data_IF_280548072797
#
_entry.id   IF_280548072797
#
_cell.length_a   1.000
_cell.length_b   1.000
_cell.length_c   1.000
_cell.angle_alpha   90.00
_cell.angle_beta   90.00
_cell.angle_gamma   90.00
#
_symmetry.space_group_name_H-M   'P 1'
#
loop_
_entity.id
_entity.type
_entity.pdbx_description
1 polymer ?
#
# COMPACT_ATOMS: atom_id res chain seq x y z
N UNK A 1 18.90 -64.94 14.07
CA UNK A 1 18.58 -63.70 15.13
C UNK A 1 19.10 -62.95 14.31
N UNK A 2 17.86 -62.45 13.93
CA UNK A 2 18.51 -60.78 13.13
C UNK A 2 17.50 -59.73 13.43
N UNK A 3 18.07 -59.00 14.35
CA UNK A 3 17.17 -57.53 14.66
C UNK A 3 16.92 -56.70 13.26
N UNK A 4 15.95 -56.67 13.36
CA UNK A 4 15.33 -55.77 12.42
C UNK A 4 14.95 -54.17 13.03
N UNK A 5 16.11 -53.67 12.88
CA UNK A 5 15.60 -51.87 13.51
C UNK A 5 15.00 -51.42 13.01
N UNK A 6 13.52 -50.96 12.94
CA UNK A 6 12.67 -50.03 12.44
C UNK A 6 13.18 -48.35 12.92
N UNK A 7 13.46 -47.76 11.94
CA UNK A 7 13.92 -46.46 12.09
C UNK A 7 12.44 -45.69 12.19
N UNK A 8 11.97 -45.03 12.90
CA UNK A 8 10.83 -44.61 12.87
C UNK A 8 11.39 -43.05 12.59
N UNK A 9 11.16 -42.54 11.31
CA UNK A 9 11.23 -41.35 10.94
C UNK A 9 9.91 -40.62 11.37
N UNK A 10 10.17 -40.02 12.51
CA UNK A 10 9.22 -38.65 12.92
C UNK A 10 9.39 -37.58 11.65
N UNK A 11 8.70 -37.81 10.69
CA UNK A 11 8.29 -36.70 9.66
C UNK A 11 7.19 -35.99 10.79
N UNK A 12 7.74 -35.08 11.67
CA UNK A 12 6.97 -33.34 12.21
C UNK A 12 6.37 -32.94 10.94
N UNK A 13 5.00 -33.18 10.95
CA UNK A 13 4.16 -32.26 9.84
C UNK A 13 4.65 -30.82 10.62
N UNK A 14 5.29 -30.20 10.16
CA UNK A 14 5.39 -28.66 10.20
C UNK A 14 3.92 -28.31 9.29
N UNK A 15 3.06 -28.16 10.00
CA UNK A 15 1.85 -27.43 10.09
C UNK A 15 2.73 -25.84 9.66
N UNK A 16 2.79 -25.36 9.14
CA UNK A 16 3.15 -23.89 8.00
C UNK A 16 1.89 -23.45 8.97
N UNK A 17 1.43 -22.99 10.15
CA UNK A 17 0.98 -22.16 11.19
C UNK A 17 1.55 -20.47 10.49
N UNK A 18 0.71 -20.04 9.90
CA UNK A 18 1.21 -18.38 9.07
C UNK A 18 1.00 -17.83 11.05
N UNK A 19 1.93 -17.23 10.47
CA UNK A 19 2.26 -16.47 12.21
C UNK A 19 1.61 -15.04 11.61
N UNK A 20 0.80 -14.54 12.49
CA UNK A 20 0.57 -12.89 12.64
C UNK A 20 1.91 -12.25 13.48
N UNK A 21 2.55 -11.37 12.28
CA UNK A 21 2.88 -10.49 12.55
C UNK A 21 2.12 -8.72 13.09
N UNK A 22 2.94 -8.42 13.74
CA UNK A 22 2.30 -7.36 14.97
C UNK A 22 3.20 -6.07 14.26
N UNK A 23 2.74 -4.55 14.08
CA UNK A 23 3.46 -3.62 14.46
C UNK A 23 2.93 -2.50 15.20
N UNK A 24 3.39 -1.35 15.69
CA UNK A 24 2.83 0.19 15.77
C UNK A 24 3.65 1.10 15.52
N UNK A 25 2.98 2.37 15.57
CA UNK A 25 4.04 3.66 15.63
C UNK A 25 3.44 4.27 16.42
N UNK A 26 4.38 4.67 17.53
CA UNK A 26 4.48 5.91 18.39
C UNK A 26 4.62 7.33 17.72
N UNK A 27 4.02 8.52 18.15
CA UNK A 27 4.55 9.84 18.09
C UNK A 27 4.89 10.45 18.97
N UNK A 28 5.98 11.18 19.18
CA UNK A 28 6.13 12.12 20.34
C UNK A 28 6.03 14.10 19.67
N UNK A 29 5.11 14.24 19.99
CA UNK A 29 4.82 15.58 19.70
C UNK A 29 5.75 16.92 20.20
N UNK A 30 6.50 16.25 20.83
CA UNK A 30 7.59 17.67 21.68
C UNK A 30 8.93 17.54 20.51
N UNK A 31 9.41 16.20 20.37
CA UNK A 31 10.50 16.30 19.41
C UNK A 31 10.55 15.76 18.01
N UNK A 32 9.09 15.79 17.55
CA UNK A 32 8.38 15.32 16.37
C UNK A 32 8.77 13.91 15.70
N UNK A 33 9.28 13.38 16.44
CA UNK A 33 9.82 11.73 16.19
C UNK A 33 8.93 10.89 16.11
N UNK A 34 8.75 9.97 15.35
CA UNK A 34 7.75 8.35 14.88
C UNK A 34 9.12 7.61 15.38
N UNK A 35 8.33 6.46 16.15
CA UNK A 35 8.89 5.32 15.90
C UNK A 35 7.89 4.28 15.37
N UNK A 36 8.83 3.34 15.06
CA UNK A 36 8.56 1.61 14.44
C UNK A 36 8.58 0.92 15.82
N UNK A 37 7.52 0.15 15.85
CA UNK A 37 7.62 -1.00 17.31
C UNK A 37 6.66 -2.36 16.17
N UNK A 38 7.57 -3.36 16.89
CA UNK A 38 7.27 -4.63 16.24
C UNK A 38 6.51 -6.05 17.22
N UNK A 39 5.69 -4.20 18.16
CA UNK A 39 4.45 -5.02 18.53
C UNK A 39 3.59 -3.81 18.66
N UNK A 40 2.21 -4.36 19.59
CA UNK A 40 1.27 -3.32 19.34
C UNK A 40 1.48 -2.57 21.00
N UNK A 41 2.27 -1.54 20.69
CA UNK A 41 2.40 -0.63 22.00
C UNK A 41 1.38 0.24 22.31
N UNK A 42 1.46 0.56 23.50
CA UNK A 42 -0.15 1.48 24.17
C UNK A 42 0.68 3.20 23.42
N UNK A 43 -0.85 3.71 23.22
CA UNK A 43 -0.69 5.25 22.89
C UNK A 43 -0.19 5.62 21.55
N UNK A 44 -0.44 4.08 20.95
CA UNK A 44 0.03 4.17 19.21
C UNK A 44 -0.84 5.26 18.47
N UNK A 45 -0.10 6.02 17.72
CA UNK A 45 -0.96 6.35 16.63
C UNK A 45 -1.79 5.78 15.18
N UNK A 46 -0.43 4.35 14.81
CA UNK A 46 -1.32 3.22 13.93
C UNK A 46 -0.72 2.12 14.72
N UNK A 47 -1.52 1.11 14.69
CA UNK A 47 -0.98 -0.08 14.19
C UNK A 47 -1.66 -1.59 13.86
N UNK A 48 -0.93 -2.68 13.08
CA UNK A 48 -1.35 -3.59 12.40
C UNK A 48 -1.21 -4.83 12.39
N UNK A 49 -1.61 -5.71 12.12
CA UNK A 49 -1.23 -7.24 11.95
C UNK A 49 -1.28 -7.33 10.67
N UNK A 50 -0.09 -8.21 10.07
CA UNK A 50 -0.02 -8.93 9.08
C UNK A 50 -0.14 -10.59 8.68
N UNK A 51 -0.96 -10.91 8.25
CA UNK A 51 -0.61 -12.83 8.04
C UNK A 51 -0.70 -13.28 6.87
N UNK A 52 0.54 -13.59 6.65
CA UNK A 52 0.79 -14.14 5.54
C UNK A 52 0.12 -15.57 5.11
N UNK A 53 -0.60 -16.22 4.43
CA UNK A 53 -1.50 -16.72 3.70
C UNK A 53 -1.10 -17.27 2.11
N UNK A 54 0.00 -16.19 1.76
CA UNK A 54 -0.13 -16.79 0.21
C UNK A 54 -0.01 -18.25 -0.14
N UNK A 55 0.78 -18.76 0.55
CA UNK A 55 0.81 -20.06 0.34
C UNK A 55 -0.19 -21.41 0.55
N UNK A 56 -0.74 -20.98 1.29
CA UNK A 56 -2.04 -21.77 1.94
C UNK A 56 -3.75 -21.64 1.20
N UNK A 57 -3.39 -20.39 0.78
CA UNK A 57 -4.93 -19.22 0.92
C UNK A 57 -4.57 -18.73 -0.88
N UNK A 58 -3.36 -18.30 -1.55
CA UNK A 58 -3.24 -16.85 -2.12
C UNK A 58 -3.37 -15.59 -2.10
N UNK A 59 -3.44 -15.76 -0.57
CA UNK A 59 -3.56 -14.57 -0.07
C UNK A 59 -3.10 -14.06 1.40
N UNK A 60 -2.42 -12.94 1.11
CA UNK A 60 -1.84 -12.60 2.84
C UNK A 60 -3.18 -11.44 3.35
N UNK A 61 -3.26 -11.38 4.59
CA UNK A 61 -4.21 -10.40 4.99
C UNK A 61 -3.43 -9.01 6.48
N UNK A 62 -3.91 -8.14 5.48
CA UNK A 62 -3.26 -6.96 6.47
C UNK A 62 -4.46 -6.24 7.38
N UNK A 63 -4.32 -5.64 8.13
CA UNK A 63 -5.23 -4.79 8.63
C UNK A 63 -4.51 -3.94 9.35
N UNK A 64 -4.87 -2.53 9.18
CA UNK A 64 -4.34 -1.29 9.90
C UNK A 64 -5.31 -0.68 10.13
N UNK A 65 -5.25 0.38 11.31
CA UNK A 65 -5.84 1.14 12.35
C UNK A 65 -5.10 2.14 12.32
N UNK A 66 -5.80 3.32 12.37
CA UNK A 66 -5.64 5.11 13.26
C UNK A 66 -6.06 5.50 14.27
N UNK A 67 -5.55 6.30 15.09
CA UNK A 67 -6.26 6.63 16.92
C UNK A 67 -6.63 8.13 16.05
N UNK A 68 -7.55 8.71 16.44
CA UNK A 68 -8.02 9.39 16.50
C UNK A 68 -7.87 11.07 16.80
N UNK A 69 -7.23 10.65 17.94
CA UNK A 69 -6.33 11.35 19.08
C UNK A 69 -5.11 12.36 18.41
N UNK A 70 -4.48 11.89 17.19
CA UNK A 70 -3.32 12.37 16.85
C UNK A 70 -3.62 12.89 15.56
N UNK A 71 -3.46 14.13 15.08
CA UNK A 71 -3.92 15.11 13.82
C UNK A 71 -3.42 13.99 12.83
N UNK A 72 -3.98 13.97 11.74
CA UNK A 72 -4.69 13.13 10.46
C UNK A 72 -3.49 12.93 9.43
N UNK A 73 -2.35 14.09 9.48
CA UNK A 73 -1.42 14.28 8.70
C UNK A 73 0.01 12.99 9.48
N UNK A 74 -0.44 12.81 10.79
CA UNK A 74 0.68 11.95 11.74
C UNK A 74 0.14 10.58 11.30
N UNK A 75 -1.23 10.23 11.23
CA UNK A 75 -2.49 9.05 11.28
C UNK A 75 -2.19 8.60 9.85
N UNK A 76 -1.88 9.47 8.91
CA UNK A 76 -1.93 9.08 7.91
C UNK A 76 -0.49 8.59 7.38
N UNK A 77 0.56 9.03 7.75
CA UNK A 77 1.86 8.84 7.95
C UNK A 77 2.26 7.38 8.54
N UNK A 78 1.70 7.41 9.75
CA UNK A 78 1.68 6.45 10.75
C UNK A 78 1.41 5.03 10.23
N UNK A 79 0.26 5.53 9.70
CA UNK A 79 -1.00 4.31 8.89
C UNK A 79 0.09 3.54 7.64
N UNK A 80 0.67 4.31 6.40
CA UNK A 80 1.84 3.81 6.03
C UNK A 80 2.93 3.34 6.54
N UNK A 81 3.46 3.85 7.28
CA UNK A 81 4.95 3.22 7.94
C UNK A 81 4.88 1.76 8.53
N UNK A 82 3.59 1.94 9.01
CA UNK A 82 3.06 0.45 9.50
C UNK A 82 2.59 -0.66 8.75
N UNK A 83 1.69 -0.36 7.31
CA UNK A 83 1.90 -1.23 6.56
C UNK A 83 3.36 -1.66 5.52
N UNK A 84 4.09 -0.48 5.12
CA UNK A 84 5.42 -0.44 4.69
C UNK A 84 6.41 -1.44 5.56
N UNK A 85 6.26 -1.05 7.02
CA UNK A 85 7.08 -2.41 7.56
C UNK A 85 6.38 -3.81 7.65
N UNK A 86 5.50 -3.34 8.05
CA UNK A 86 4.70 -5.42 8.24
C UNK A 86 4.74 -5.92 6.99
N UNK A 87 4.48 -5.22 5.71
CA UNK A 87 4.46 -5.92 4.29
C UNK A 87 6.05 -5.58 3.44
N UNK A 88 7.01 -5.34 3.95
CA UNK A 88 8.47 -4.60 3.22
C UNK A 88 8.76 -6.16 2.56
N UNK A 89 8.75 -7.69 3.15
CA UNK A 89 9.02 -8.34 2.01
C UNK A 89 7.93 -8.54 0.60
N UNK A 90 6.46 -8.63 1.07
CA UNK A 90 5.88 -8.68 -0.21
C UNK A 90 6.32 -7.32 -0.74
N UNK A 91 6.31 -6.47 -0.72
CA UNK A 91 6.71 -5.55 -1.40
C UNK A 91 8.07 -5.36 -2.27
N UNK A 92 8.67 -5.49 -1.44
CA UNK A 92 10.20 -6.09 -2.43
C UNK A 92 10.13 -6.75 -3.45
N UNK A 93 9.16 -8.28 -3.27
CA UNK A 93 8.77 -9.13 -4.24
C UNK A 93 8.21 -8.57 -5.31
N UNK A 94 7.12 -7.75 -5.05
CA UNK A 94 6.34 -7.20 -6.08
C UNK A 94 6.86 -6.03 -6.58
N UNK A 95 7.86 -5.57 -6.15
CA UNK A 95 8.65 -4.55 -6.96
C UNK A 95 9.41 -5.25 -8.07
N UNK A 96 10.02 -5.93 -7.94
CA UNK A 96 10.75 -6.75 -9.09
C UNK A 96 10.56 -7.75 -9.65
N UNK A 97 9.00 -7.67 -9.63
CA UNK A 97 7.62 -8.36 -10.39
C UNK A 97 7.18 -7.20 -10.90
N UNK A 98 7.35 -6.05 -11.01
CA UNK A 98 6.48 -5.30 -12.05
C UNK A 98 7.12 -3.87 -12.13
N UNK A 99 7.96 -3.60 -11.88
CA UNK A 99 8.68 -2.21 -11.35
C UNK A 99 10.33 -1.87 -12.11
N UNK A 100 11.00 -3.18 -11.37
CA UNK A 100 12.53 -3.03 -11.35
C UNK A 100 13.00 -2.90 -12.86
N UNK A 101 12.56 -3.08 -13.89
CA UNK A 101 12.75 -2.96 -15.28
C UNK A 101 12.16 -1.67 -16.39
N UNK A 102 10.80 -1.28 -15.03
CA UNK A 102 11.20 -0.44 -16.15
C UNK A 102 10.64 0.33 -16.80
N UNK A 103 11.96 0.95 -16.90
CA UNK A 103 13.02 1.72 -17.21
C UNK A 103 14.00 1.68 -18.15
N UNK A 104 14.31 -0.03 -18.12
CA UNK A 104 15.37 -0.24 -18.68
C UNK A 104 15.37 -0.62 -20.06
N UNK A 105 17.05 0.43 -20.87
CA UNK A 105 16.96 0.41 -21.83
C UNK A 105 16.01 1.62 -22.32
N UNK A 106 14.74 2.21 -21.45
CA UNK A 106 14.22 3.50 -22.18
C UNK A 106 14.34 4.95 -21.15
N UNK A 107 15.25 4.95 -21.84
CA UNK A 107 15.68 6.39 -20.77
C UNK A 107 14.80 7.68 -20.85
N UNK A 108 15.17 7.82 -23.11
CA UNK A 108 14.19 9.31 -23.05
C UNK A 108 12.82 9.04 -22.83
N UNK A 109 12.33 8.16 -22.46
CA UNK A 109 10.46 7.52 -22.28
C UNK A 109 10.17 7.95 -21.03
N UNK A 110 11.58 7.17 -19.89
CA UNK A 110 11.36 7.34 -18.79
C UNK A 110 12.07 9.18 -18.00
N UNK A 111 12.82 10.05 -19.11
CA UNK A 111 12.69 11.23 -18.99
C UNK A 111 11.40 11.70 -18.81
N UNK A 112 10.61 11.92 -20.18
CA UNK A 112 9.35 12.71 -20.25
C UNK A 112 8.34 11.50 -19.17
N UNK A 113 8.38 10.55 -18.49
CA UNK A 113 7.45 9.96 -17.80
C UNK A 113 7.65 10.76 -16.35
N UNK A 114 9.03 10.63 -15.65
CA UNK A 114 9.70 11.43 -14.36
C UNK A 114 8.92 12.73 -15.36
N UNK A 115 9.51 13.82 -15.82
CA UNK A 115 8.77 14.97 -15.74
C UNK A 115 7.56 15.19 -15.98
N UNK A 116 6.95 14.52 -16.86
CA UNK A 116 4.92 14.44 -16.54
C UNK A 116 4.86 14.54 -15.23
N UNK A 117 5.35 13.32 -14.48
CA UNK A 117 4.60 12.76 -12.64
C UNK A 117 5.21 14.10 -11.66
N UNK A 118 6.46 14.35 -12.32
CA UNK A 118 6.73 15.42 -11.57
C UNK A 118 6.05 17.01 -11.75
N UNK A 119 5.82 17.69 -12.69
CA UNK A 119 4.78 18.41 -13.15
C UNK A 119 3.55 18.22 -12.16
N UNK A 120 2.90 16.74 -12.26
CA UNK A 120 1.41 16.62 -11.79
C UNK A 120 1.55 16.98 -9.80
N UNK A 121 2.85 16.19 -9.49
CA UNK A 121 3.17 15.96 -8.06
C UNK A 121 3.39 17.85 -7.82
N UNK A 122 4.45 18.29 -8.21
CA UNK A 122 4.33 19.80 -8.08
C UNK A 122 2.37 20.87 -8.17
N UNK A 123 2.47 20.27 -9.14
CA UNK A 123 0.62 20.90 -9.06
C UNK A 123 -0.54 20.42 -7.99
N UNK A 124 -0.21 19.66 -7.35
CA UNK A 124 -0.76 18.93 -6.48
C UNK A 124 -0.29 19.41 -4.46
N UNK A 125 0.96 19.50 -4.86
CA UNK A 125 1.90 20.24 -3.95
C UNK A 125 1.32 21.79 -3.48
N UNK A 126 1.53 22.71 -5.01
CA UNK A 126 0.69 23.63 -4.91
C UNK A 126 -0.47 24.02 -4.05
N UNK A 127 -1.35 22.72 -4.86
CA UNK A 127 -2.67 23.24 -4.50
C UNK A 127 -2.95 22.77 -3.14
N UNK A 128 -2.07 21.65 -2.08
CA UNK A 128 -2.34 21.57 -0.76
C UNK A 128 -1.49 22.70 -0.06
N UNK A 129 -0.68 23.25 -0.59
CA UNK A 129 -0.47 24.25 0.32
C UNK A 129 -0.88 25.08 0.32
N UNK A 130 -2.29 25.65 -0.60
CA UNK A 130 -2.75 26.95 -0.73
C UNK A 130 -4.20 26.80 0.15
N UNK A 131 -4.25 25.63 -0.23
CA UNK A 131 -5.87 24.92 -0.02
C UNK A 131 -6.27 23.92 0.84
N UNK A 132 -5.68 22.71 1.26
CA UNK A 132 -5.80 22.37 2.91
C UNK A 132 -6.31 22.71 4.05
N UNK A 133 -5.80 23.73 4.25
CA UNK A 133 -6.51 24.55 5.38
C UNK A 133 -8.12 24.64 5.39
N UNK A 134 -8.43 24.89 4.36
CA UNK A 134 -10.05 25.14 4.25
C UNK A 134 -10.86 24.19 3.20
N UNK A 135 -10.02 23.45 1.99
CA UNK A 135 -10.62 22.60 1.48
C UNK A 135 -10.83 20.97 1.53
N UNK A 136 -12.01 20.88 1.66
CA UNK A 136 -11.99 19.30 2.18
C UNK A 136 -11.12 17.99 1.31
N UNK A 137 -11.12 18.38 -0.23
CA UNK A 137 -10.39 17.87 -0.98
C UNK A 137 -9.14 17.73 -1.49
N UNK A 138 -8.76 18.61 -1.43
CA UNK A 138 -7.29 19.11 -1.15
C UNK A 138 -6.54 18.56 0.40
N UNK A 139 -7.08 19.04 1.20
CA UNK A 139 -6.99 17.87 2.39
C UNK A 139 -7.03 16.10 2.64
N UNK A 140 -8.30 16.14 2.15
CA UNK A 140 -7.71 14.35 1.50
C UNK A 140 -6.63 13.93 0.59
N UNK A 141 -6.97 14.41 -0.65
CA UNK A 141 -4.92 14.56 -1.26
C UNK A 141 -3.93 14.74 -0.37
N UNK A 142 -3.93 15.45 0.27
CA UNK A 142 -2.70 15.27 1.12
C UNK A 142 -2.70 14.12 1.83
N UNK A 143 -3.76 13.65 2.47
CA UNK A 143 -3.34 12.53 3.43
C UNK A 143 -3.04 10.91 2.45
N UNK A 144 -3.44 10.96 1.46
CA UNK A 144 -3.00 9.86 0.32
C UNK A 144 -1.62 9.78 0.18
N UNK A 145 -0.92 10.97 -0.10
CA UNK A 145 0.18 11.16 -0.41
C UNK A 145 1.06 11.26 0.91
N UNK A 146 0.92 11.58 2.01
CA UNK A 146 1.64 11.34 2.86
C UNK A 146 1.39 9.69 3.78
N UNK A 147 0.45 9.23 3.43
CA UNK A 147 -0.13 7.81 3.81
C UNK A 147 1.43 6.75 2.92
N UNK A 148 1.75 7.15 1.32
CA UNK A 148 2.65 6.72 0.49
C UNK A 148 3.76 7.32 1.05
N UNK A 149 4.24 7.90 1.62
CA UNK A 149 5.30 8.58 2.01
C UNK A 149 5.58 7.61 3.30
N UNK A 150 4.52 7.70 4.11
CA UNK A 150 4.73 6.33 5.22
C UNK A 150 5.20 5.22 4.44
N UNK A 151 4.70 4.54 3.91
CA UNK A 151 4.76 3.33 3.02
C UNK A 151 6.15 3.33 3.03
N UNK A 152 6.69 4.13 2.22
CA UNK A 152 8.44 4.22 1.37
C UNK A 152 8.95 4.51 2.47
N UNK A 153 9.08 5.12 3.80
CA UNK A 153 9.56 5.00 4.44
C UNK A 153 9.51 3.74 5.91
N UNK A 154 8.45 3.17 5.52
CA UNK A 154 7.73 2.04 6.48
C UNK A 154 8.88 0.68 5.68
N UNK A 155 8.65 0.67 4.49
CA UNK A 155 9.67 -0.44 3.73
C UNK A 155 11.22 -0.14 4.23
N UNK A 156 11.38 0.93 3.85
CA UNK A 156 12.85 1.54 4.63
C UNK A 156 13.11 0.97 5.53
N UNK A 157 12.51 0.89 6.65
CA UNK A 157 12.33 0.68 8.20
C UNK A 157 12.83 2.25 8.22
N UNK A 158 12.77 3.48 8.32
CA UNK A 158 13.18 4.67 8.45
C UNK A 158 12.27 5.15 9.23
N UNK A 159 12.39 6.70 9.58
CA UNK A 159 11.00 8.04 9.76
C UNK A 159 11.37 9.00 9.60
N UNK A 160 10.61 10.38 9.58
CA UNK A 160 10.68 11.11 8.93
C UNK A 160 9.16 12.00 9.62
N UNK A 161 9.51 13.26 8.80
CA UNK A 161 8.04 13.69 9.22
C UNK A 161 7.20 14.02 8.60
N UNK A 162 6.14 14.18 8.59
CA UNK A 162 4.64 14.12 7.58
C UNK A 162 4.88 15.02 6.27
N UNK A 163 5.11 14.52 4.70
CA UNK A 163 5.46 15.33 3.88
C UNK A 163 4.44 14.92 2.26
N UNK A 164 4.26 15.55 1.62
CA UNK A 164 3.18 15.15 0.42
C UNK A 164 4.47 15.02 -1.06
N UNK A 165 5.63 15.30 -0.79
CA UNK A 165 6.47 14.97 -1.47
C UNK A 165 7.00 13.68 -1.63
N UNK A 166 6.94 12.75 -2.45
CA UNK A 166 7.42 11.86 -2.80
C UNK A 166 8.04 11.11 -3.95
N UNK A 167 8.62 10.34 -4.21
CA UNK A 167 9.62 9.87 -4.97
C UNK A 167 8.54 9.22 -6.36
N UNK A 168 8.42 9.98 -7.24
CA UNK A 168 7.43 9.90 -8.45
C UNK A 168 7.54 8.84 -9.10
N UNK A 169 9.29 8.24 -9.15
CA UNK A 169 9.56 6.95 -9.74
C UNK A 169 9.66 5.81 -8.45
N UNK A 170 9.78 5.89 -7.58
CA UNK A 170 9.27 4.73 -6.12
C UNK A 170 8.16 3.90 -6.20
N UNK A 171 7.81 3.69 -4.81
CA UNK A 171 6.12 3.41 -4.81
C UNK A 171 5.08 4.23 -5.35
N UNK A 172 5.00 5.23 -5.71
CA UNK A 172 4.04 5.97 -6.52
C UNK A 172 4.08 5.37 -7.78
N UNK A 173 5.11 5.08 -8.69
CA UNK A 173 5.36 4.24 -9.72
C UNK A 173 4.05 2.84 -9.52
N UNK A 174 3.76 2.20 -8.69
CA UNK A 174 3.60 1.03 -8.26
C UNK A 174 1.79 1.30 -8.15
N UNK A 175 1.77 2.34 -7.49
CA UNK A 175 0.41 2.87 -7.11
C UNK A 175 -0.03 3.63 -8.72
N UNK A 176 0.24 3.93 -10.07
CA UNK A 176 -0.10 4.37 -11.08
C UNK A 176 -0.03 3.61 -11.98
N UNK A 177 0.35 2.28 -11.92
CA UNK A 177 0.34 1.56 -12.61
C UNK A 177 -0.79 1.30 -13.50
N UNK A 178 -1.85 1.31 -13.50
CA UNK A 178 -3.18 1.54 -13.99
C UNK A 178 -2.80 2.82 -15.11
N UNK A 179 -2.56 3.76 -14.56
CA UNK A 179 -2.61 5.11 -15.27
C UNK A 179 -1.41 4.90 -16.41
N UNK A 180 -0.30 4.45 -15.83
CA UNK A 180 1.09 4.00 -17.00
C UNK A 180 0.30 3.48 -18.48
N UNK A 181 -1.14 2.77 -18.46
CA UNK A 181 -1.77 2.43 -19.63
C UNK A 181 -2.05 2.90 -21.02
N UNK A 182 -1.90 4.15 -20.67
CA UNK A 182 -2.50 4.89 -21.30
C UNK A 182 -1.25 6.36 -21.64
N UNK A 183 -0.57 6.46 -19.99
CA UNK A 183 0.65 7.57 -20.14
C UNK A 183 1.58 7.18 -21.29
N UNK A 184 1.90 5.39 -21.55
CA UNK A 184 3.19 5.24 -21.84
C UNK A 184 2.70 5.55 -23.79
N UNK A 185 1.12 5.69 -23.71
CA UNK A 185 1.18 5.93 -25.58
C UNK A 185 0.86 7.11 -25.81
N UNK A 186 0.62 8.46 -24.63
CA UNK A 186 0.52 10.02 -24.71
C UNK A 186 2.19 10.06 -24.45
N UNK A 187 2.88 9.65 -23.76
CA UNK A 187 4.32 10.16 -24.09
C UNK A 187 5.25 9.54 -24.82
N UNK A 188 4.98 8.88 -25.83
CA UNK A 188 5.20 8.12 -27.21
C UNK A 188 6.76 6.52 -26.51
N UNK A 189 6.19 5.75 -25.77
CA UNK A 189 7.20 5.26 -25.37
C UNK A 189 7.27 4.02 -27.16
N UNK A 190 8.43 3.88 -27.15
CA UNK A 190 8.23 2.98 -28.33
C UNK A 190 7.97 2.10 -28.32
N UNK A 191 8.22 0.92 -27.01
CA UNK A 191 7.16 -0.51 -27.11
C UNK A 191 6.48 -0.31 -25.90
N UNK A 192 5.05 0.20 -26.94
CA UNK A 192 4.18 -0.72 -25.94
C UNK A 192 4.12 -1.60 -24.76
N UNK A 193 4.39 -1.50 -23.51
CA UNK A 193 3.86 -3.11 -22.51
C UNK A 193 2.54 -3.22 -23.08
N UNK A 194 2.77 -4.74 -23.59
CA UNK A 194 1.14 -4.90 -23.68
C UNK A 194 0.23 -4.80 -23.06
N UNK A 195 -1.13 -3.65 -22.93
CA UNK A 195 -1.68 -2.99 -22.29
C UNK A 195 -2.45 -4.89 -21.42
N UNK A 196 -1.64 -4.49 -20.34
CA UNK A 196 -2.22 -5.66 -19.28
C UNK A 196 -3.64 -5.32 -19.22
N UNK A 197 -4.51 -6.34 -19.86
CA UNK A 197 -6.02 -6.58 -19.83
C UNK A 197 -6.57 -5.37 -20.89
N UNK A 198 -6.19 -5.43 -21.48
CA UNK A 198 -7.23 -5.05 -23.16
C UNK A 198 -8.54 -5.55 -23.38
N UNK A 199 -9.47 -5.19 -22.26
CA UNK A 199 -10.66 -6.12 -22.46
C UNK A 199 -11.15 -6.79 -20.89
N UNK A 200 -10.88 -5.61 -19.86
CA UNK A 200 -11.88 -5.31 -18.99
C UNK A 200 -11.76 -6.70 -18.29
N UNK A 201 -11.54 -6.20 -16.61
CA UNK A 201 -12.56 -7.07 -15.27
C UNK A 201 -13.71 -7.11 -15.65
N UNK A 202 -14.20 -8.45 -14.98
CA UNK A 202 -15.17 -8.54 -15.08
C UNK A 202 -16.36 -8.64 -13.67
N UNK A 203 -16.81 -7.65 -14.04
CA UNK A 203 -18.20 -7.08 -12.68
C UNK A 203 -19.61 -8.40 -13.03
N UNK A 204 -19.97 -8.56 -11.50
CA UNK A 204 -21.61 -8.90 -11.94
C UNK A 204 -22.91 -8.28 -10.61
N UNK A 205 -23.56 -7.49 -10.86
CA UNK A 205 -25.03 -7.40 -10.29
C UNK A 205 -26.19 -7.86 -10.03
N UNK A 206 -26.02 -8.88 -8.84
CA UNK A 206 -27.16 -9.80 -8.97
C UNK A 206 -28.37 -9.39 -7.87
N UNK A 207 -29.23 -8.58 -8.64
CA UNK A 207 -30.43 -8.79 -7.80
C UNK A 207 -30.85 -10.18 -7.21
N UNK A 208 -31.62 -10.62 -6.47
CA UNK A 208 -31.97 -11.86 -6.08
C UNK A 208 -33.34 -11.78 -5.98
N UNK A 209 -34.32 -12.78 -6.58
CA UNK A 209 -35.86 -12.97 -6.48
C UNK A 209 -36.59 -12.60 -5.70
N UNK A 210 -37.55 -11.50 -5.45
CA UNK A 210 -38.34 -11.52 -4.59
C UNK A 210 -37.91 -9.91 -4.05
N UNK A 211 -36.31 -9.51 -4.30
CA UNK A 211 -35.48 -8.50 -3.68
C UNK A 211 -35.06 -8.85 -2.48
N UNK A 212 -34.61 -9.94 -2.16
CA UNK A 212 -34.26 -10.85 -0.82
C UNK A 212 -33.13 -9.97 -0.44
N UNK A 213 -31.99 -9.74 -1.83
CA UNK A 213 -30.73 -9.39 -1.44
C UNK A 213 -30.30 -8.68 -2.57
N UNK A 214 -28.90 -8.37 -2.79
CA UNK A 214 -28.35 -7.90 -3.90
C UNK A 214 -26.69 -8.08 -3.81
N UNK A 215 -26.16 -9.65 -4.46
CA UNK A 215 -24.92 -9.61 -4.51
C UNK A 215 -23.45 -8.86 -5.74
N UNK A 216 -22.77 -8.44 -5.56
CA UNK A 216 -21.90 -7.63 -6.12
C UNK A 216 -20.78 -8.53 -6.24
N UNK A 217 -19.92 -8.94 -7.60
CA UNK A 217 -18.35 -9.40 -8.02
C UNK A 217 -17.93 -8.92 -8.50
N UNK A 218 -16.77 -8.90 -8.42
CA UNK A 218 -15.67 -8.79 -9.64
C UNK A 218 -14.62 -9.67 -9.73
N UNK A 219 -13.85 -9.43 -10.92
CA UNK A 219 -13.00 -10.73 -11.39
C UNK A 219 -11.61 -9.84 -11.96
N UNK A 220 -10.82 -9.42 -11.51
CA UNK A 220 -9.34 -8.61 -11.91
C UNK A 220 -8.95 -9.33 -13.08
N UNK A 221 -8.97 -9.04 -14.09
CA UNK A 221 -7.90 -9.66 -15.20
C UNK A 221 -6.45 -8.82 -15.49
N UNK A 222 -5.59 -9.27 -14.84
CA UNK A 222 -4.40 -9.30 -14.72
C UNK A 222 -2.99 -10.07 -15.08
N UNK A 223 -1.87 -9.97 -15.18
CA UNK A 223 -0.60 -10.59 -15.64
C UNK A 223 -0.42 -11.36 -14.21
N UNK A 224 -0.10 -12.83 -14.67
CA UNK A 224 0.42 -13.76 -13.38
C UNK A 224 1.67 -13.03 -12.33
N UNK A 225 2.50 -12.01 -13.17
CA UNK A 225 3.48 -11.81 -12.13
C UNK A 225 2.55 -10.71 -11.16
N UNK A 226 1.66 -10.01 -11.17
CA UNK A 226 0.88 -9.62 -10.36
C UNK A 226 0.32 -10.08 -9.14
N UNK A 227 0.11 -11.72 -8.81
CA UNK A 227 -0.43 -12.31 -8.30
C UNK A 227 0.21 -12.36 -6.43
N UNK A 228 0.97 -11.50 -6.20
CA UNK A 228 1.22 -11.24 -4.66
C UNK A 228 -0.05 -10.75 -4.08
N UNK A 229 -0.96 -11.17 -3.44
CA UNK A 229 -2.27 -10.53 -3.10
C UNK A 229 -2.09 -10.35 -1.36
N UNK A 230 -2.86 -9.44 -0.92
CA UNK A 230 -3.14 -8.64 0.16
C UNK A 230 -4.48 -8.40 -0.08
N UNK A 231 -5.23 -8.62 0.94
CA UNK A 231 -6.83 -8.67 1.13
C UNK A 231 -6.75 -7.57 2.35
N UNK A 232 -6.67 -6.21 2.52
CA UNK A 232 -6.64 -5.27 3.38
C UNK A 232 -7.81 -4.52 4.02
N UNK A 233 -7.74 -4.30 5.31
CA UNK A 233 -8.90 -3.16 6.39
C UNK A 233 -8.21 -2.25 6.98
N UNK A 234 -8.45 -1.48 6.47
CA UNK A 234 -8.52 0.15 6.75
C UNK A 234 -9.18 0.63 7.65
N UNK A 235 -8.80 0.61 9.12
CA UNK A 235 -9.87 1.44 10.55
C UNK A 235 -9.56 2.75 10.60
N UNK A 236 -9.54 3.66 9.80
CA UNK A 236 -8.37 5.10 9.73
C UNK A 236 -9.56 5.96 9.94
N UNK A 237 -9.23 7.06 11.49
CA UNK A 237 -10.09 7.89 12.14
C UNK A 237 -9.91 9.55 11.37
N UNK A 238 -9.59 9.54 9.98
CA UNK A 238 -9.29 10.64 9.41
C UNK A 238 -10.21 11.57 9.98
N UNK A 239 -10.76 12.75 9.40
CA UNK A 239 -11.57 14.17 9.08
C UNK A 239 -11.71 13.92 7.94
N UNK A 240 -13.02 14.75 7.73
CA UNK A 240 -13.05 15.09 6.35
C UNK A 240 -12.78 16.24 6.04
N UNK A 241 -12.01 17.09 6.99
CA UNK A 241 -11.47 18.62 6.66
C UNK A 241 -10.33 18.63 7.51
N UNK A 242 -9.15 19.29 7.52
CA UNK A 242 -8.07 19.96 8.94
C UNK A 242 -8.75 20.71 9.76
N UNK A 243 -9.75 21.23 10.02
CA UNK A 243 -10.24 21.78 10.72
C UNK A 243 -10.97 20.91 11.35
N UNK A 244 -11.69 19.87 11.04
CA UNK A 244 -12.61 19.04 12.37
C UNK A 244 -11.41 18.44 12.75
N UNK A 245 -10.56 18.18 12.64
CA UNK A 245 -9.45 17.17 13.29
C UNK A 245 -8.52 18.23 14.29
N UNK A 246 -9.03 19.75 14.44
CA UNK A 246 -8.48 20.56 15.69
C UNK A 246 -8.92 20.15 16.52
N UNK A 247 -8.29 19.42 17.68
CA UNK A 247 -8.92 19.13 18.84
C UNK A 247 -8.62 20.24 19.64
N UNK A 248 -10.13 20.91 20.45
CA UNK A 248 -10.43 21.86 21.19
C UNK A 248 -8.91 22.05 22.41
#
# INVERSE_FOLDING_TARGET
MIVIWTFLCLIVSTVLCSRIENASVTYDSQTKKFTIHNFIADNSVAYGNFKDEIFQTGWSYLEVNSDGRFPDPVQAYASGLVEGFLTADLLKKQWYNLASDYCLNEESYCERLRSFLQKNLDFLNQNIETKRGYDVYWHQVALILEQLQGLDDGFRNTTSYPSTNVDVMGFMLMNIMGDLEELEGVLHRKTLRRKLGMGSCSALVKVLPNNEDIYFSHDTWTAYNTMLRILKKYSFQFHVSLAAGKFI
#
